data_IF_716497542464
#
_entry.id   IF_716497542464
#
_cell.length_a   1.000
_cell.length_b   1.000
_cell.length_c   1.000
_cell.angle_alpha   90.00
_cell.angle_beta   90.00
_cell.angle_gamma   90.00
#
_symmetry.space_group_name_H-M   'P 1'
#
loop_
_entity.id
_entity.type
_entity.pdbx_description
1 polymer ?
#
# COMPACT_ATOMS: atom_id res chain seq x y z
N UNK A 1 -13.36 -7.53 -6.99
CA UNK A 1 -12.88 -6.63 -6.56
C UNK A 1 -13.04 -4.77 -7.02
N UNK A 2 -13.94 -4.71 -6.34
CA UNK A 2 -14.28 -3.01 -6.78
C UNK A 2 -14.43 -2.58 -5.09
N UNK A 3 -14.25 -3.02 -3.89
CA UNK A 3 -13.75 -2.39 -3.05
C UNK A 3 -12.57 -1.72 -2.41
N UNK A 4 -11.56 -2.61 -2.93
CA UNK A 4 -9.79 -2.12 -3.03
C UNK A 4 -9.77 -1.13 -4.57
N UNK A 5 -9.94 -0.73 -5.21
CA UNK A 5 -9.79 -0.18 -5.91
C UNK A 5 -10.52 1.57 -5.77
N UNK A 6 -11.52 1.33 -4.95
CA UNK A 6 -12.85 2.14 -4.79
C UNK A 6 -11.85 3.18 -3.60
N UNK A 7 -11.38 2.62 -2.75
CA UNK A 7 -11.31 2.87 -1.60
C UNK A 7 -9.57 3.26 -1.02
N UNK A 8 -8.34 2.94 -1.89
CA UNK A 8 -7.37 2.63 -2.10
C UNK A 8 -6.67 4.31 -2.07
N UNK A 9 -7.33 5.09 -3.31
CA UNK A 9 -7.03 6.67 -3.18
C UNK A 9 -7.38 7.35 -1.79
N UNK A 10 -8.33 7.25 -0.85
CA UNK A 10 -8.59 8.13 0.09
C UNK A 10 -8.03 7.33 0.90
N UNK A 11 -7.68 5.80 1.13
CA UNK A 11 -6.54 5.18 2.46
C UNK A 11 -5.54 6.21 2.22
N UNK A 12 -4.70 6.27 0.83
CA UNK A 12 -2.93 7.44 0.75
C UNK A 12 -3.76 8.47 1.20
N UNK A 13 -4.44 9.24 1.55
CA UNK A 13 -4.80 10.51 1.51
C UNK A 13 -4.98 10.38 2.65
N UNK A 14 -5.56 9.54 3.66
CA UNK A 14 -5.79 9.53 5.18
C UNK A 14 -4.12 9.06 5.38
N UNK A 15 -3.58 8.12 5.31
CA UNK A 15 -2.17 7.75 5.34
C UNK A 15 -0.72 8.46 5.35
N UNK A 16 -1.02 9.55 4.15
CA UNK A 16 -0.22 11.18 3.98
C UNK A 16 -0.28 11.71 4.93
N UNK A 17 -1.89 12.36 5.16
CA UNK A 17 -1.66 13.07 6.73
C UNK A 17 -1.51 12.63 8.39
N UNK A 18 -1.81 11.64 8.16
CA UNK A 18 -1.17 10.13 9.28
C UNK A 18 0.22 10.91 9.59
N UNK A 19 0.95 10.16 8.41
CA UNK A 19 2.30 10.38 8.84
C UNK A 19 3.05 11.30 8.37
N UNK A 20 2.25 12.77 8.47
CA UNK A 20 2.66 14.02 7.18
C UNK A 20 3.99 13.98 6.12
N UNK A 21 3.71 12.68 5.04
CA UNK A 21 4.55 12.83 4.40
C UNK A 21 3.72 12.95 2.76
N UNK A 22 4.64 13.13 2.03
CA UNK A 22 4.23 13.16 0.50
C UNK A 22 4.29 11.74 -0.43
N UNK A 23 3.19 11.27 -0.15
CA UNK A 23 3.26 9.90 -1.44
C UNK A 23 2.91 10.36 -2.95
N UNK A 24 4.16 10.25 -3.67
CA UNK A 24 4.05 10.91 -4.86
C UNK A 24 3.21 9.60 -5.79
N UNK A 25 2.19 9.87 -6.65
CA UNK A 25 1.53 8.96 -8.06
C UNK A 25 2.94 8.61 -8.67
N UNK A 26 2.55 7.55 -9.08
CA UNK A 26 3.62 6.77 -9.69
C UNK A 26 3.18 5.93 -11.22
N UNK A 27 3.73 5.45 -12.49
CA UNK A 27 3.36 5.12 -13.71
C UNK A 27 3.90 4.05 -13.79
N UNK A 28 4.09 3.55 -14.69
CA UNK A 28 4.84 2.23 -15.44
C UNK A 28 6.35 2.82 -15.36
N UNK A 29 7.11 1.91 -14.57
CA UNK A 29 8.54 1.49 -14.52
C UNK A 29 8.60 0.57 -15.26
N UNK A 30 9.94 0.70 -16.17
CA UNK A 30 10.69 -0.63 -17.47
C UNK A 30 11.94 -0.72 -16.46
N UNK A 31 12.31 -2.04 -16.76
CA UNK A 31 13.09 -2.62 -15.98
C UNK A 31 13.98 -2.27 -17.53
N UNK A 32 15.77 -1.53 -16.68
CA UNK A 32 16.80 -1.18 -17.75
C UNK A 32 17.12 -2.91 -18.48
N UNK A 33 17.33 -3.62 -18.04
CA UNK A 33 17.94 -4.61 -18.65
C UNK A 33 17.51 -5.53 -19.00
N UNK A 34 15.99 -5.52 -18.79
CA UNK A 34 15.04 -6.61 -19.57
C UNK A 34 13.80 -5.56 -19.41
N UNK A 35 13.93 -4.86 -20.74
CA UNK A 35 12.27 -3.85 -21.28
C UNK A 35 10.92 -4.42 -21.56
N UNK A 36 11.12 -6.05 -21.52
CA UNK A 36 9.50 -6.67 -21.02
C UNK A 36 9.11 -6.66 -19.73
N UNK A 37 10.05 -6.04 -18.47
CA UNK A 37 9.40 -6.09 -17.74
C UNK A 37 8.74 -4.19 -17.20
N UNK A 38 8.31 -4.83 -16.40
CA UNK A 38 7.68 -3.74 -15.75
C UNK A 38 6.97 -3.25 -14.17
N UNK A 39 6.72 -2.42 -13.40
CA UNK A 39 5.94 -2.61 -12.30
C UNK A 39 5.28 -1.01 -12.11
N UNK A 40 4.33 -0.75 -11.79
CA UNK A 40 3.47 0.47 -11.31
C UNK A 40 3.23 -0.10 -9.84
N UNK A 41 3.81 0.59 -8.85
CA UNK A 41 3.71 0.70 -7.76
C UNK A 41 2.51 1.55 -7.34
N UNK A 42 2.32 1.36 -5.91
CA UNK A 42 0.95 2.48 -5.52
C UNK A 42 1.18 3.14 -5.56
N UNK A 43 2.40 3.81 -5.00
CA UNK A 43 3.22 5.38 -4.53
C UNK A 43 4.50 5.23 -4.48
N UNK A 44 5.20 6.22 -4.25
CA UNK A 44 6.60 6.43 -4.20
C UNK A 44 6.88 7.47 -3.38
N UNK A 45 7.61 7.29 -2.13
CA UNK A 45 8.01 8.23 -0.81
C UNK A 45 9.28 8.05 -0.60
N UNK A 46 9.92 9.59 -1.07
CA UNK A 46 11.45 9.47 -1.35
C UNK A 46 12.38 8.60 -2.13
N UNK A 47 13.37 7.54 -1.59
CA UNK A 47 14.30 6.51 -1.93
C UNK A 47 12.81 5.04 -2.28
N UNK A 48 11.86 5.63 -1.25
CA UNK A 48 10.81 4.17 -1.12
C UNK A 48 9.87 3.43 -1.68
N UNK A 49 9.94 2.58 -2.22
CA UNK A 49 8.14 2.41 -3.11
C UNK A 49 7.47 2.04 -2.22
N UNK A 50 5.76 2.42 -2.41
CA UNK A 50 4.87 1.62 -1.19
C UNK A 50 4.08 1.48 -2.47
N UNK A 51 3.46 0.15 -1.88
CA UNK A 51 2.48 -1.14 -2.35
C UNK A 51 0.93 -0.88 -1.51
N UNK A 52 -0.07 -0.48 -1.41
CA UNK A 52 -0.97 -0.06 -0.76
C UNK A 52 -2.02 -1.95 -0.92
N UNK A 53 -2.38 -2.20 0.20
CA UNK A 53 -3.27 -2.97 0.23
C UNK A 53 -4.82 -3.09 0.70
N UNK A 54 -6.07 -3.04 0.43
CA UNK A 54 -7.36 -2.69 1.22
C UNK A 54 -7.56 -4.00 0.75
N UNK A 55 -7.47 -5.03 1.84
CA UNK A 55 -8.52 -6.70 2.15
C UNK A 55 -9.96 -5.77 2.86
N UNK A 56 -10.95 -6.42 2.03
CA UNK A 56 -12.41 -6.25 2.10
C UNK A 56 -12.41 -6.67 4.23
N UNK A 57 -11.61 -8.38 4.23
CA UNK A 57 -11.51 -9.01 5.49
C UNK A 57 -11.44 -8.02 6.61
N UNK A 58 -10.69 -6.73 6.40
CA UNK A 58 -10.19 -6.17 7.62
C UNK A 58 -10.31 -4.74 7.35
N UNK A 59 -11.48 -4.15 6.60
CA UNK A 59 -11.47 -2.85 6.03
C UNK A 59 -11.76 -1.89 7.51
N UNK A 60 -12.51 -2.46 8.49
CA UNK A 60 -12.89 -2.00 9.55
C UNK A 60 -11.89 -1.85 11.14
N UNK A 61 -10.83 -2.75 10.74
CA UNK A 61 -9.94 -2.95 11.35
C UNK A 61 -9.00 -2.32 11.61
N UNK A 62 -8.51 -1.94 12.71
CA UNK A 62 -6.85 -1.26 13.28
C UNK A 62 -6.17 -2.23 12.30
N UNK A 63 -4.83 -2.07 12.13
CA UNK A 63 -3.62 -3.48 12.05
C UNK A 63 -3.26 -3.81 12.86
N UNK A 64 -2.99 -2.98 13.82
CA UNK A 64 -2.81 -4.31 14.77
C UNK A 64 -3.90 -5.86 15.20
N UNK A 65 -5.24 -5.08 15.07
CA UNK A 65 -6.58 -6.12 15.24
C UNK A 65 -6.60 -7.26 14.05
N UNK A 66 -6.27 -6.52 13.06
CA UNK A 66 -6.40 -7.36 11.80
C UNK A 66 -5.50 -8.83 11.78
N UNK A 67 -4.11 -8.37 12.33
CA UNK A 67 -3.20 -9.08 12.69
C UNK A 67 -3.72 -9.93 13.68
N UNK A 68 -3.85 -9.49 14.52
CA UNK A 68 -4.41 -10.63 16.13
C UNK A 68 -5.26 -11.53 15.33
N UNK A 69 -6.74 -10.95 14.97
CA UNK A 69 -7.78 -11.85 14.03
C UNK A 69 -7.12 -12.43 12.98
N UNK A 70 -5.98 -12.90 12.38
CA UNK A 70 -5.49 -13.13 11.10
C UNK A 70 -6.44 -13.20 9.92
N UNK A 71 -6.79 -12.07 9.77
CA UNK A 71 -7.64 -10.78 8.78
C UNK A 71 -6.57 -10.53 7.70
N UNK A 72 -5.46 -10.66 8.49
CA UNK A 72 -4.58 -9.93 6.76
C UNK A 72 -3.46 -10.99 6.56
N UNK A 73 -3.53 -11.64 5.84
CA UNK A 73 -2.58 -12.57 5.23
C UNK A 73 -0.82 -12.55 4.30
N UNK A 74 -0.87 -10.72 4.30
CA UNK A 74 0.40 -10.20 4.03
C UNK A 74 1.30 -9.97 5.08
N UNK A 75 2.24 -10.72 5.31
CA UNK A 75 2.81 -9.98 6.27
C UNK A 75 2.77 -10.63 7.67
N UNK A 76 4.09 -11.68 7.61
CA UNK A 76 4.46 -12.52 9.31
C UNK A 76 5.62 -11.44 9.78
N UNK A 77 5.77 -9.92 9.48
CA UNK A 77 6.69 -9.07 10.17
C UNK A 77 6.04 -7.76 10.56
N UNK A 78 6.64 -7.55 12.09
CA UNK A 78 6.21 -6.40 12.71
C UNK A 78 6.35 -4.95 11.43
N UNK A 79 5.10 -4.42 10.96
CA UNK A 79 5.25 -3.18 10.11
C UNK A 79 5.39 -1.88 10.94
N UNK A 80 6.60 -1.76 11.28
CA UNK A 80 6.94 -0.49 11.56
C UNK A 80 6.47 0.31 10.61
N UNK A 81 5.48 1.22 10.69
CA UNK A 81 4.77 2.16 9.85
C UNK A 81 5.72 2.93 10.01
N UNK A 82 7.04 3.52 9.04
CA UNK A 82 7.79 4.28 8.14
C UNK A 82 7.01 5.59 7.94
#
# INVERSE_FOLDING_TARGET
MKHGKKNEHTDIAALQKKLNVVIEECGLFIDDEFPFLGATPDGKYEHRIIEFKCPASCYNLEPDDAIRQKKMTFGNAPQRVL
#
